data_IF_655564948572
#
_entry.id   IF_655564948572
#
_cell.length_a   1.000
_cell.length_b   1.000
_cell.length_c   1.000
_cell.angle_alpha   90.00
_cell.angle_beta   90.00
_cell.angle_gamma   90.00
#
_symmetry.space_group_name_H-M   'P 1'
#
loop_
_entity.id
_entity.type
_entity.pdbx_description
1 polymer ?
#
# COMPACT_ATOMS: atom_id res chain seq x y z
N UNK A 1 -25.98 -19.73 41.61
CA UNK A 1 -26.23 -21.42 41.46
C UNK A 1 -26.00 -21.03 39.66
N UNK A 2 -24.67 -21.88 39.42
CA UNK A 2 -24.85 -22.80 38.11
C UNK A 2 -24.50 -21.33 37.22
N UNK A 3 -23.38 -20.87 36.54
CA UNK A 3 -22.95 -21.81 35.51
C UNK A 3 -23.01 -22.34 34.10
N UNK A 4 -22.72 -22.05 33.25
CA UNK A 4 -21.69 -22.31 32.14
C UNK A 4 -23.11 -23.04 30.59
N UNK A 5 -22.33 -22.84 29.52
CA UNK A 5 -23.01 -23.08 28.36
C UNK A 5 -23.73 -21.80 27.39
N UNK A 6 -22.73 -21.50 26.25
CA UNK A 6 -22.02 -21.86 24.91
C UNK A 6 -20.78 -21.24 24.95
N UNK A 7 -19.71 -21.81 25.64
CA UNK A 7 -18.70 -22.30 24.67
C UNK A 7 -18.78 -23.00 23.56
N UNK A 8 -18.66 -22.78 22.47
CA UNK A 8 -18.45 -23.39 21.74
C UNK A 8 -19.27 -22.68 19.80
N UNK A 9 -18.04 -22.75 18.90
CA UNK A 9 -18.39 -21.82 17.52
C UNK A 9 -18.53 -20.28 17.09
N UNK A 10 -17.56 -19.42 17.24
CA UNK A 10 -17.16 -18.71 15.91
C UNK A 10 -16.27 -17.18 16.29
N UNK A 11 -15.56 -17.46 17.35
CA UNK A 11 -13.99 -16.79 17.39
C UNK A 11 -13.04 -16.94 16.07
N UNK A 12 -13.82 -16.44 14.76
CA UNK A 12 -12.56 -16.67 13.71
C UNK A 12 -12.95 -15.76 12.80
N UNK A 13 -12.06 -14.59 12.42
CA UNK A 13 -11.92 -13.75 11.61
C UNK A 13 -12.28 -12.21 11.47
N UNK A 14 -12.05 -11.98 12.76
CA UNK A 14 -11.95 -10.47 12.45
C UNK A 14 -10.65 -9.80 11.85
N UNK A 15 -11.25 -8.93 10.24
CA UNK A 15 -10.71 -8.50 9.35
C UNK A 15 -9.00 -7.66 9.71
N UNK A 16 -8.35 -8.74 8.70
CA UNK A 16 -6.93 -8.00 8.99
C UNK A 16 -6.66 -7.19 6.98
N UNK A 17 -6.65 -6.01 8.19
CA UNK A 17 -6.14 -4.94 6.67
C UNK A 17 -5.31 -4.24 7.83
N UNK A 18 -4.29 -3.39 7.75
CA UNK A 18 -3.73 -2.32 7.91
C UNK A 18 -4.71 -1.53 7.39
N UNK A 19 -5.35 -0.38 8.51
CA UNK A 19 -5.34 0.69 8.39
C UNK A 19 -5.22 2.26 7.66
N UNK A 20 -3.66 1.60 7.41
CA UNK A 20 -2.66 2.14 6.66
C UNK A 20 -2.96 2.26 5.17
N UNK A 21 -3.14 0.97 4.35
CA UNK A 21 -3.52 0.64 2.77
C UNK A 21 -4.80 1.42 2.55
N UNK A 22 -5.75 1.54 3.48
CA UNK A 22 -6.59 2.38 3.39
C UNK A 22 -7.37 3.72 3.11
N UNK A 23 -6.32 4.00 3.80
CA UNK A 23 -6.22 5.52 3.60
C UNK A 23 -4.96 6.20 2.86
N UNK A 24 -3.83 5.31 2.42
CA UNK A 24 -2.60 5.80 2.18
C UNK A 24 -3.30 6.64 0.54
N UNK A 25 -3.65 5.90 -0.18
CA UNK A 25 -5.09 6.58 -1.62
C UNK A 25 -5.76 7.86 -1.20
N UNK A 26 -6.25 7.85 0.41
CA UNK A 26 -7.46 9.12 0.90
C UNK A 26 -6.47 10.36 1.01
N UNK A 27 -5.58 9.99 1.89
CA UNK A 27 -4.07 11.36 2.33
C UNK A 27 -3.33 11.74 1.05
N UNK A 28 -3.17 11.14 0.36
CA UNK A 28 -2.70 11.55 -1.08
C UNK A 28 -3.64 12.30 -1.27
N UNK A 29 -4.95 12.28 -1.90
CA UNK A 29 -5.99 13.01 -2.21
C UNK A 29 -6.72 14.39 -1.80
N UNK A 30 -6.23 14.04 -0.09
CA UNK A 30 -6.96 15.17 0.90
C UNK A 30 -5.82 16.31 1.29
N UNK A 31 -4.17 15.94 0.91
CA UNK A 31 -3.15 16.39 1.56
C UNK A 31 -2.78 17.76 0.30
N UNK A 32 -4.18 17.66 -0.58
CA UNK A 32 -4.58 18.65 -1.79
C UNK A 32 -4.75 20.35 -1.17
N UNK A 33 -5.64 19.58 0.12
CA UNK A 33 -6.80 20.78 0.80
C UNK A 33 -6.33 20.83 2.46
N UNK A 34 -5.22 21.35 3.03
CA UNK A 34 -6.05 22.04 4.13
C UNK A 34 -4.94 22.96 4.48
N UNK A 35 -4.81 24.56 5.40
CA UNK A 35 -4.32 25.31 6.44
C UNK A 35 -4.85 26.47 5.36
N UNK A 36 -5.46 27.36 6.48
CA UNK A 36 -6.13 27.62 8.32
C UNK A 36 -7.17 28.91 7.93
N UNK A 37 -8.46 28.56 9.33
CA UNK A 37 -8.54 29.82 9.72
C UNK A 37 -9.26 30.70 9.63
N UNK A 38 -10.64 31.60 9.29
CA UNK A 38 -11.82 31.87 10.15
C UNK A 38 -12.78 33.00 9.40
N UNK A 39 -13.47 32.71 10.51
CA UNK A 39 -14.49 33.85 11.19
C UNK A 39 -16.29 33.64 10.46
N UNK A 40 -17.17 33.85 11.35
CA UNK A 40 -18.61 33.49 11.11
C UNK A 40 -19.43 34.86 10.31
N UNK A 41 -20.34 34.66 9.83
CA UNK A 41 -21.87 35.26 10.07
C UNK A 41 -22.77 34.73 9.73
N UNK A 42 -23.93 34.55 10.04
CA UNK A 42 -25.85 34.23 9.60
C UNK A 42 -26.09 34.35 9.11
N UNK A 43 -27.58 33.65 8.62
CA UNK A 43 -28.76 33.92 7.72
C UNK A 43 -28.91 34.19 6.80
N UNK A 44 -30.06 34.14 6.39
CA UNK A 44 -31.31 32.82 6.30
C UNK A 44 -31.45 32.01 4.40
N UNK A 45 -31.77 31.73 4.27
CA UNK A 45 -32.67 30.37 3.08
C UNK A 45 -33.31 31.17 2.55
N UNK A 46 -33.89 30.68 1.14
CA UNK A 46 -34.41 30.51 -0.29
C UNK A 46 -34.40 30.55 -1.53
N UNK A 47 -34.44 29.59 -1.83
CA UNK A 47 -34.50 29.36 -3.53
C UNK A 47 -33.30 30.14 -4.54
N UNK A 48 -32.19 29.81 -4.90
CA UNK A 48 -31.65 29.51 -6.07
C UNK A 48 -30.60 28.79 -6.34
N UNK A 49 -29.69 27.81 -7.36
CA UNK A 49 -29.23 27.09 -7.53
C UNK A 49 -28.01 27.24 -6.63
N UNK A 50 -27.88 26.46 -6.03
CA UNK A 50 -26.66 26.25 -5.52
C UNK A 50 -25.66 25.49 -5.93
N UNK A 51 -24.68 25.69 -7.06
CA UNK A 51 -23.34 25.20 -7.46
C UNK A 51 -22.56 25.67 -6.50
N UNK A 52 -21.90 24.15 -5.96
CA UNK A 52 -20.67 24.35 -5.43
C UNK A 52 -19.48 24.82 -6.22
N UNK A 53 -18.93 25.89 -6.12
CA UNK A 53 -17.33 25.50 -6.33
C UNK A 53 -16.32 25.74 -5.32
N UNK A 54 -15.46 24.80 -5.30
CA UNK A 54 -14.30 24.77 -4.60
C UNK A 54 -13.26 25.92 -5.22
N UNK A 55 -13.22 26.67 -4.26
CA UNK A 55 -12.34 27.78 -4.88
C UNK A 55 -11.25 27.12 -3.82
N UNK A 56 -9.62 27.46 -4.70
CA UNK A 56 -8.26 26.78 -3.95
C UNK A 56 -7.92 28.13 -3.43
N UNK A 57 -7.28 28.05 -2.33
CA UNK A 57 -6.79 28.98 -1.65
C UNK A 57 -5.36 29.07 -1.58
N UNK A 58 -4.66 28.26 -2.00
CA UNK A 58 -3.18 28.20 -2.28
C UNK A 58 -2.59 28.49 -3.65
N UNK A 59 -2.09 29.88 -3.90
CA UNK A 59 -1.56 30.48 -5.23
C UNK A 59 -0.70 29.71 -6.02
N UNK A 60 -0.18 28.58 -5.50
CA UNK A 60 1.31 27.70 -5.93
C UNK A 60 0.91 26.83 -6.82
N UNK A 61 -0.69 26.50 -6.99
CA UNK A 61 -1.19 25.40 -7.57
C UNK A 61 -2.43 25.75 -8.56
N UNK A 62 -2.57 27.13 -8.97
CA UNK A 62 -4.17 27.34 -9.90
C UNK A 62 -3.82 26.74 -11.19
N UNK A 63 -2.70 26.20 -11.45
CA UNK A 63 -2.31 25.53 -12.74
C UNK A 63 -3.28 24.16 -12.92
N UNK A 64 -3.05 23.12 -12.30
CA UNK A 64 -3.68 22.18 -12.52
C UNK A 64 -4.42 21.54 -12.65
N UNK A 65 -5.73 22.20 -12.32
CA UNK A 65 -7.41 21.51 -12.61
C UNK A 65 -8.31 22.04 -13.17
N UNK A 66 -8.68 22.00 -14.45
CA UNK A 66 -9.82 23.04 -14.92
C UNK A 66 -10.92 22.06 -14.31
N UNK A 67 -11.88 23.11 -13.69
CA UNK A 67 -13.03 22.87 -13.52
C UNK A 67 -14.12 21.85 -14.31
N UNK A 68 -14.80 21.00 -13.90
CA UNK A 68 -15.82 20.35 -14.46
C UNK A 68 -17.01 19.97 -13.51
N UNK A 69 -18.16 20.20 -14.41
CA UNK A 69 -19.27 19.72 -14.23
C UNK A 69 -19.83 18.24 -14.93
N UNK A 70 -20.97 17.72 -13.69
CA UNK A 70 -21.55 16.21 -13.64
C UNK A 70 -22.74 16.40 -14.59
N UNK A 71 -22.80 15.71 -15.75
CA UNK A 71 -23.98 14.76 -16.15
C UNK A 71 -24.13 13.47 -16.31
N UNK A 72 -25.13 12.57 -16.10
CA UNK A 72 -26.06 11.28 -15.92
C UNK A 72 -24.89 9.96 -16.30
N UNK A 73 -25.06 8.73 -15.86
CA UNK A 73 -25.16 7.48 -15.78
C UNK A 73 -24.32 6.18 -15.92
N UNK A 74 -25.20 5.59 -15.15
CA UNK A 74 -25.18 3.96 -15.00
C UNK A 74 -23.82 3.02 -14.54
N UNK A 75 -23.36 1.81 -14.09
CA UNK A 75 -23.98 1.16 -12.93
C UNK A 75 -23.61 -0.31 -12.32
N UNK A 76 -22.70 -0.63 -11.81
CA UNK A 76 -22.03 -1.64 -11.14
C UNK A 76 -21.98 -1.81 -9.91
N UNK A 77 -22.14 -2.95 -9.53
CA UNK A 77 -22.37 -3.52 -7.79
C UNK A 77 -21.85 -5.37 -7.91
N UNK A 78 -20.77 -5.74 -7.41
CA UNK A 78 -21.05 -6.14 -6.73
C UNK A 78 -19.92 -6.31 -5.13
N UNK A 79 -20.17 -6.98 -3.81
CA UNK A 79 -19.90 -6.47 -2.70
C UNK A 79 -18.48 -6.59 -1.76
N UNK A 80 -18.43 -6.04 -1.22
CA UNK A 80 -17.56 -6.05 0.33
C UNK A 80 -16.35 -5.41 0.21
N UNK A 81 -16.40 -4.15 1.06
CA UNK A 81 -15.59 -3.16 1.48
C UNK A 81 -13.80 -3.37 1.50
N UNK A 82 -13.29 -2.27 0.44
CA UNK A 82 -12.25 -1.57 0.92
C UNK A 82 -12.12 -0.50 -0.12
N UNK A 83 -12.46 -0.32 -1.12
CA UNK A 83 -12.02 0.73 -2.64
C UNK A 83 -13.28 1.25 -3.03
N UNK A 84 -14.33 1.82 -1.89
CA UNK A 84 -15.37 3.17 -2.20
C UNK A 84 -14.77 4.38 -1.94
N UNK A 85 -13.62 4.83 -2.50
CA UNK A 85 -13.16 6.13 -2.65
C UNK A 85 -13.37 6.23 -3.97
N UNK A 86 -15.04 6.99 -4.08
CA UNK A 86 -15.14 7.65 -5.14
C UNK A 86 -14.18 8.23 -6.30
N UNK A 87 -13.06 7.80 -6.61
CA UNK A 87 -11.95 8.55 -7.76
C UNK A 87 -13.06 9.41 -8.31
N UNK A 88 -12.79 10.49 -8.50
CA UNK A 88 -13.17 11.52 -9.29
C UNK A 88 -13.11 11.30 -10.64
N UNK A 89 -14.62 10.91 -11.35
CA UNK A 89 -15.16 10.40 -12.73
C UNK A 89 -14.62 10.39 -13.17
N UNK A 90 -13.40 11.24 -13.64
CA UNK A 90 -11.93 11.34 -14.51
C UNK A 90 -10.74 10.16 -13.82
N UNK A 91 -10.12 9.36 -13.80
CA UNK A 91 -9.18 8.28 -13.82
C UNK A 91 -8.08 9.62 -13.73
N UNK A 92 -6.89 10.04 -12.97
CA UNK A 92 -6.21 10.56 -13.39
C UNK A 92 -5.36 9.84 -14.45
N UNK A 93 -4.96 10.66 -15.78
CA UNK A 93 -4.13 10.06 -16.56
C UNK A 93 -2.54 9.18 -15.89
N UNK A 94 -2.68 8.06 -16.16
CA UNK A 94 -1.91 6.99 -15.16
C UNK A 94 -0.54 7.61 -15.56
N UNK A 95 -0.27 8.11 -16.49
CA UNK A 95 1.25 8.85 -16.89
C UNK A 95 1.60 10.45 -16.10
N UNK A 96 0.65 11.13 -15.46
CA UNK A 96 0.91 12.13 -14.81
C UNK A 96 1.21 11.57 -13.42
N UNK A 97 0.27 10.81 -12.53
CA UNK A 97 1.14 10.69 -11.42
C UNK A 97 2.11 9.89 -10.82
N UNK A 98 2.23 8.85 -12.28
CA UNK A 98 3.69 7.95 -11.84
C UNK A 98 5.19 8.61 -12.32
N UNK A 99 4.98 10.15 -12.75
CA UNK A 99 5.74 10.81 -12.77
C UNK A 99 5.64 12.57 -11.67
N UNK A 100 5.64 12.22 -10.74
CA UNK A 100 5.29 13.11 -9.52
C UNK A 100 6.56 13.78 -9.13
N UNK A 101 6.53 14.89 -9.29
CA UNK A 101 7.77 15.61 -8.52
C UNK A 101 7.82 15.13 -6.81
N UNK A 102 6.75 14.58 -6.29
CA UNK A 102 7.56 13.49 -4.79
C UNK A 102 7.50 12.11 -5.57
N UNK A 103 8.77 11.59 -5.01
CA UNK A 103 9.14 10.37 -5.15
C UNK A 103 8.51 9.06 -4.40
N UNK A 104 7.64 9.89 -3.40
CA UNK A 104 6.70 9.15 -2.33
C UNK A 104 4.95 9.09 -3.48
N UNK A 105 4.53 10.20 -3.91
CA UNK A 105 3.51 10.24 -4.39
C UNK A 105 3.49 8.76 -5.73
N UNK A 106 4.36 9.19 -6.10
CA UNK A 106 4.71 8.36 -8.09
C UNK A 106 4.93 6.74 -7.69
N UNK A 107 5.42 6.62 -6.24
CA UNK A 107 5.63 5.31 -5.28
C UNK A 107 4.35 4.46 -5.13
N UNK A 108 3.39 5.70 -4.30
CA UNK A 108 2.15 5.14 -4.11
C UNK A 108 1.22 4.72 -4.95
N UNK A 109 1.10 5.63 -5.98
CA UNK A 109 0.52 5.34 -7.10
C UNK A 109 0.80 4.23 -8.22
N UNK A 110 2.02 3.70 -8.18
CA UNK A 110 2.42 2.80 -8.98
C UNK A 110 1.75 1.58 -8.12
N UNK A 111 1.99 1.27 -6.80
CA UNK A 111 1.69 0.66 -5.89
C UNK A 111 0.49 0.24 -6.02
N UNK A 112 -0.57 1.38 -6.27
CA UNK A 112 -2.41 1.34 -5.91
C UNK A 112 -2.46 0.72 -7.09
N UNK A 113 -2.40 1.00 -8.70
CA UNK A 113 -2.39 0.58 -9.36
C UNK A 113 -1.97 -0.96 -9.73
N UNK A 114 -0.51 -1.29 -9.11
CA UNK A 114 -0.61 -3.11 -8.44
C UNK A 114 -1.65 -3.51 -8.60
N UNK A 115 -1.72 -2.91 -7.12
CA UNK A 115 -3.00 -3.47 -6.31
C UNK A 115 -4.02 -4.07 -6.60
N UNK A 116 -4.40 -2.88 -7.76
CA UNK A 116 -5.87 -2.96 -8.43
C UNK A 116 -5.53 -4.20 -9.68
N UNK A 117 -4.33 -4.45 -10.54
CA UNK A 117 -4.06 -4.84 -11.17
C UNK A 117 -4.62 -4.46 -13.02
N UNK A 118 -4.61 -2.78 -12.64
CA UNK A 118 -5.20 -1.74 -13.68
C UNK A 118 -4.04 -2.15 -15.15
N UNK A 119 -4.80 -2.88 -16.34
CA UNK A 119 -3.84 -3.32 -16.75
C UNK A 119 -3.98 -1.81 -17.89
N UNK A 120 -4.60 -1.49 -17.81
CA UNK A 120 -4.95 0.24 -18.39
C UNK A 120 -3.84 1.07 -18.02
N UNK A 121 -2.94 0.99 -16.69
CA UNK A 121 -1.62 1.62 -16.81
C UNK A 121 -0.49 1.42 -17.14
N UNK A 122 -0.69 -0.08 -17.53
CA UNK A 122 0.84 -0.58 -18.31
C UNK A 122 1.65 0.74 -18.78
N UNK A 123 0.91 0.92 -20.06
CA UNK A 123 2.35 1.90 -20.91
C UNK A 123 2.93 3.41 -19.62
N UNK A 124 2.00 3.63 -18.82
CA UNK A 124 2.35 4.27 -17.78
C UNK A 124 3.77 3.90 -16.73
N UNK A 125 3.64 2.53 -16.49
CA UNK A 125 4.12 1.62 -14.99
C UNK A 125 5.66 1.51 -16.20
N UNK A 126 5.79 0.98 -17.16
CA UNK A 126 6.46 0.73 -18.34
C UNK A 126 7.36 1.96 -18.56
N UNK A 127 6.93 3.29 -18.48
CA UNK A 127 7.29 4.11 -19.13
C UNK A 127 8.00 5.00 -17.49
N UNK A 128 8.06 4.79 -16.34
CA UNK A 128 8.20 4.88 -15.16
C UNK A 128 9.57 3.94 -14.97
N UNK A 129 9.22 2.87 -15.20
CA UNK A 129 10.64 1.54 -14.84
C UNK A 129 11.54 2.42 -16.01
N UNK A 130 11.34 2.64 -17.36
CA UNK A 130 12.38 2.84 -18.01
C UNK A 130 12.97 4.17 -17.93
N UNK A 131 12.76 5.27 -16.92
CA UNK A 131 13.19 6.27 -16.31
C UNK A 131 14.18 6.61 -15.61
N UNK A 132 15.14 6.24 -15.86
CA UNK A 132 16.68 6.44 -15.07
C UNK A 132 16.74 7.78 -14.01
N UNK A 133 15.77 8.80 -14.73
CA UNK A 133 16.06 10.02 -13.79
C UNK A 133 15.49 10.13 -12.55
N UNK A 134 13.86 8.99 -13.09
CA UNK A 134 13.37 8.65 -11.47
C UNK A 134 14.39 8.18 -10.63
N UNK A 135 13.76 8.17 -9.13
CA UNK A 135 14.28 7.96 -8.39
C UNK A 135 13.69 6.53 -7.91
N UNK A 136 15.28 5.79 -7.31
CA UNK A 136 14.67 4.09 -7.78
C UNK A 136 13.32 3.55 -7.23
N UNK A 137 13.22 4.08 -5.83
CA UNK A 137 11.45 4.04 -4.95
C UNK A 137 10.61 3.91 -6.30
N UNK A 138 10.58 4.91 -6.55
CA UNK A 138 9.39 4.37 -7.91
C UNK A 138 9.56 3.63 -9.38
N UNK A 139 10.58 3.17 -8.91
CA UNK A 139 11.18 2.39 -10.74
C UNK A 139 10.56 0.61 -10.02
N UNK A 140 10.97 0.41 -9.08
CA UNK A 140 10.76 -0.81 -8.21
C UNK A 140 9.41 -1.02 -8.04
N UNK A 141 8.53 0.33 -7.81
CA UNK A 141 7.15 -0.05 -7.55
C UNK A 141 6.63 -0.41 -8.82
N UNK A 142 6.91 0.17 -10.21
CA UNK A 142 6.73 -0.15 -11.20
C UNK A 142 6.71 -1.15 -11.56
N UNK A 143 8.00 -1.70 -11.55
CA UNK A 143 8.35 -3.36 -11.55
C UNK A 143 7.78 -4.28 -11.24
N UNK A 144 7.00 -4.23 -9.87
CA UNK A 144 6.18 -4.68 -8.75
C UNK A 144 4.89 -5.09 -9.48
N UNK A 145 4.01 -3.22 -10.03
CA UNK A 145 2.89 -3.17 -10.09
C UNK A 145 2.58 -3.95 -11.48
N UNK A 146 3.94 -4.21 -12.30
CA UNK A 146 3.71 -4.69 -13.55
C UNK A 146 3.89 -6.30 -13.69
N UNK A 147 4.24 -6.90 -12.16
CA UNK A 147 4.66 -8.07 -12.00
C UNK A 147 3.09 -8.65 -11.50
N UNK A 148 2.51 -7.60 -10.67
CA UNK A 148 1.09 -7.80 -9.88
C UNK A 148 -0.13 -7.97 -10.78
N UNK A 149 -0.23 -7.13 -11.88
CA UNK A 149 -0.73 -6.78 -13.28
C UNK A 149 -0.80 -8.33 -14.13
N UNK A 150 0.57 -8.71 -14.46
CA UNK A 150 1.13 -10.21 -15.00
C UNK A 150 0.66 -10.26 -16.36
N UNK A 151 1.02 -9.43 -17.21
CA UNK A 151 1.04 -9.49 -18.75
C UNK A 151 1.96 -10.09 -19.13
N UNK A 152 2.11 -11.26 -19.85
CA UNK A 152 3.28 -11.92 -20.29
C UNK A 152 3.86 -10.62 -21.39
N UNK A 153 3.22 -9.68 -22.10
CA UNK A 153 4.04 -8.92 -23.03
C UNK A 153 4.93 -7.80 -22.43
N UNK A 154 4.88 -7.92 -21.05
CA UNK A 154 5.99 -7.13 -20.17
C UNK A 154 7.20 -8.01 -19.92
N UNK A 155 7.13 -8.79 -20.39
CA UNK A 155 8.37 -9.74 -20.19
C UNK A 155 9.38 -9.29 -20.54
N UNK A 156 10.00 -9.22 -21.68
CA UNK A 156 10.79 -8.60 -22.32
C UNK A 156 11.71 -7.31 -21.54
N UNK A 157 10.91 -6.57 -21.34
CA UNK A 157 11.38 -4.85 -20.28
C UNK A 157 11.67 -5.30 -18.71
N UNK A 158 10.76 -6.03 -18.43
CA UNK A 158 11.35 -6.79 -17.22
C UNK A 158 12.71 -7.53 -17.25
N UNK A 159 12.80 -8.42 -17.83
CA UNK A 159 14.13 -8.94 -18.66
C UNK A 159 15.20 -8.02 -18.88
N UNK A 160 15.01 -6.64 -19.63
CA UNK A 160 16.24 -5.73 -19.93
C UNK A 160 16.03 -5.02 -18.81
N UNK A 161 15.33 -4.53 -17.55
CA UNK A 161 15.72 -3.77 -16.48
C UNK A 161 16.64 -4.62 -15.61
N UNK A 162 16.08 -5.67 -15.41
CA UNK A 162 16.93 -6.64 -14.46
C UNK A 162 18.43 -6.72 -15.19
N UNK A 163 18.44 -6.35 -15.81
CA UNK A 163 20.24 -6.66 -17.27
C UNK A 163 20.75 -5.42 -16.72
N UNK A 164 19.81 -4.00 -16.72
CA UNK A 164 20.10 -2.84 -17.17
C UNK A 164 20.00 -1.85 -16.18
N UNK A 165 19.44 -2.35 -15.01
CA UNK A 165 19.02 -0.81 -14.07
C UNK A 165 20.09 -1.13 -12.86
N UNK A 166 20.40 0.56 -12.79
CA UNK A 166 21.95 0.73 -11.79
C UNK A 166 21.73 0.25 -10.34
N UNK A 167 20.23 0.16 -10.01
CA UNK A 167 19.72 -0.19 -8.44
C UNK A 167 19.61 -1.36 -8.44
N UNK A 168 19.82 -1.90 -7.47
CA UNK A 168 20.01 -3.23 -6.76
C UNK A 168 18.35 -3.54 -6.46
N UNK A 169 17.55 -2.93 -6.08
CA UNK A 169 16.18 -3.07 -5.47
C UNK A 169 15.66 -3.18 -6.67
N UNK A 170 15.70 -2.31 -7.91
CA UNK A 170 14.67 -2.61 -9.14
C UNK A 170 14.98 -3.60 -9.78
N UNK A 171 16.86 -4.57 -9.89
CA UNK A 171 17.23 -5.43 -10.31
C UNK A 171 16.29 -6.99 -9.18
N UNK A 172 16.56 -6.75 -8.38
CA UNK A 172 15.61 -7.80 -7.60
C UNK A 172 14.18 -7.85 -7.64
N UNK A 173 13.15 -6.50 -7.42
CA UNK A 173 11.92 -6.53 -8.16
C UNK A 173 11.52 -6.65 -9.25
N UNK A 174 12.48 -6.74 -10.47
CA UNK A 174 11.93 -7.28 -11.72
C UNK A 174 12.66 -8.96 -11.77
N UNK A 175 13.36 -9.26 -11.20
CA UNK A 175 13.15 -10.77 -10.74
C UNK A 175 11.69 -11.69 -10.38
N UNK A 176 11.57 -11.40 -9.52
CA UNK A 176 10.27 -11.37 -8.45
C UNK A 176 9.44 -11.46 -9.27
N UNK A 177 9.02 -10.27 -9.59
CA UNK A 177 7.55 -9.91 -11.28
C UNK A 177 7.98 -10.84 -11.90
N UNK A 178 9.03 -11.15 -12.74
CA UNK A 178 9.52 -11.99 -13.61
C UNK A 178 9.09 -13.70 -13.13
N UNK A 179 9.46 -14.07 -11.94
CA UNK A 179 9.33 -15.20 -11.52
C UNK A 179 7.82 -15.29 -11.38
N UNK A 180 6.98 -13.90 -10.44
CA UNK A 180 5.74 -14.00 -10.46
C UNK A 180 4.45 -14.48 -11.52
N UNK A 181 5.07 -14.06 -12.74
CA UNK A 181 4.13 -14.09 -14.07
C UNK A 181 4.72 -15.31 -14.29
N UNK A 182 5.58 -16.31 -14.86
CA UNK A 182 5.93 -17.56 -15.03
C UNK A 182 5.25 -18.54 -14.08
N UNK A 183 5.18 -18.14 -12.70
CA UNK A 183 4.01 -18.62 -11.77
C UNK A 183 2.62 -19.08 -11.89
N UNK A 184 2.21 -18.02 -12.31
CA UNK A 184 0.51 -17.57 -12.76
C UNK A 184 0.59 -18.08 -14.05
N UNK A 185 1.29 -18.25 -14.85
CA UNK A 185 1.23 -19.51 -15.96
C UNK A 185 1.05 -20.68 -15.55
N UNK A 186 1.78 -21.44 -14.97
CA UNK A 186 1.74 -22.29 -14.63
C UNK A 186 0.92 -23.02 -13.52
N UNK A 187 -0.08 -22.28 -12.99
CA UNK A 187 -1.45 -22.33 -12.32
C UNK A 187 -2.12 -22.20 -12.97
N UNK A 188 -2.52 -21.42 -14.33
CA UNK A 188 -3.57 -21.51 -14.93
C UNK A 188 -3.82 -22.61 -16.05
N UNK A 189 -2.98 -23.10 -16.13
CA UNK A 189 -2.69 -24.36 -17.43
C UNK A 189 -2.88 -25.80 -16.24
N UNK A 190 -2.77 -25.65 -14.72
CA UNK A 190 -3.32 -26.77 -14.02
C UNK A 190 -4.40 -27.01 -13.09
N UNK A 191 -5.37 -27.32 -13.21
CA UNK A 191 -6.28 -27.47 -11.86
C UNK A 191 -6.65 -25.80 -11.65
N UNK A 192 -8.25 -25.57 -11.82
CA UNK A 192 -8.92 -24.14 -11.33
C UNK A 192 -8.99 -24.25 -10.07
N UNK A 193 -8.56 -24.99 -9.16
CA UNK A 193 -9.08 -24.92 -7.81
C UNK A 193 -7.81 -24.74 -6.93
N UNK A 194 -7.96 -23.44 -6.38
CA UNK A 194 -7.31 -22.65 -5.39
C UNK A 194 -6.67 -21.47 -5.34
N UNK A 195 -7.00 -20.73 -6.22
CA UNK A 195 -6.29 -19.46 -6.25
C UNK A 195 -6.95 -18.88 -4.94
N UNK A 196 -6.26 -19.13 -3.34
CA UNK A 196 -6.15 -18.72 -2.58
C UNK A 196 -5.90 -17.49 -2.08
N UNK A 197 -6.97 -16.49 -2.22
CA UNK A 197 -6.15 -15.29 -1.68
C UNK A 197 -5.02 -14.98 -0.80
N UNK A 198 -5.23 -13.75 -0.76
CA UNK A 198 -4.25 -13.67 0.46
C UNK A 198 -5.19 -13.44 1.95
N UNK A 199 -4.92 -13.70 3.04
CA UNK A 199 -5.74 -13.27 4.37
C UNK A 199 -5.71 -11.77 4.46
N UNK A 200 -5.02 -10.73 3.51
CA UNK A 200 -4.55 -9.56 3.68
C UNK A 200 -5.11 -8.98 2.75
N UNK A 201 -5.56 -9.84 1.44
CA UNK A 201 -6.50 -8.77 0.27
C UNK A 201 -5.36 -8.22 -0.24
N UNK A 202 -4.06 -8.32 -0.40
CA UNK A 202 -3.30 -8.11 -1.16
C UNK A 202 -2.56 -9.03 -2.49
N UNK A 203 -1.89 -8.21 -3.40
CA UNK A 203 -1.56 -9.02 -4.51
C UNK A 203 0.22 -9.19 -4.00
N UNK A 204 0.67 -10.24 -3.64
CA UNK A 204 1.71 -10.17 -2.66
C UNK A 204 2.61 -10.59 -4.06
N UNK A 205 4.20 -10.22 -4.35
CA UNK A 205 4.93 -10.22 -5.19
C UNK A 205 5.72 -11.51 -5.16
N UNK A 206 5.47 -12.53 -4.19
CA UNK A 206 5.62 -13.78 -4.15
C UNK A 206 4.04 -14.89 -4.09
N UNK A 207 4.15 -16.07 -4.72
CA UNK A 207 2.93 -16.60 -3.51
C UNK A 207 3.69 -17.37 -2.37
N UNK A 208 2.58 -17.58 -1.42
CA UNK A 208 3.40 -17.91 -0.22
C UNK A 208 3.79 -19.47 -0.29
N UNK A 209 4.59 -19.94 0.56
CA UNK A 209 5.31 -20.99 0.60
C UNK A 209 3.76 -22.17 1.04
N UNK A 210 4.21 -23.01 1.03
CA UNK A 210 2.99 -23.97 1.29
C UNK A 210 2.32 -23.98 2.61
N UNK A 211 1.40 -23.98 2.88
CA UNK A 211 0.88 -23.67 4.25
C UNK A 211 1.28 -24.70 5.43
N UNK A 212 1.40 -25.59 5.48
CA UNK A 212 2.21 -27.39 5.91
C UNK A 212 3.64 -27.12 6.06
N UNK A 213 4.32 -25.88 5.87
CA UNK A 213 5.81 -26.20 5.81
C UNK A 213 5.34 -25.20 7.71
N UNK A 214 6.65 -25.79 8.42
CA UNK A 214 6.67 -25.61 9.92
C UNK A 214 7.85 -24.23 9.96
N UNK A 215 7.10 -23.64 10.43
CA UNK A 215 7.73 -21.92 10.86
C UNK A 215 8.95 -21.98 11.44
N UNK A 216 9.85 -23.15 11.93
CA UNK A 216 10.97 -23.60 11.69
C UNK A 216 11.94 -23.04 10.68
N UNK A 217 11.43 -24.07 9.59
CA UNK A 217 12.00 -24.15 8.09
C UNK A 217 11.55 -23.19 7.78
N UNK A 218 10.53 -22.40 7.75
CA UNK A 218 10.36 -21.39 6.37
C UNK A 218 11.30 -19.93 7.37
N UNK A 219 11.43 -19.83 8.80
CA UNK A 219 12.53 -19.13 9.10
C UNK A 219 13.71 -19.60 8.80
N UNK A 220 14.32 -20.70 8.84
CA UNK A 220 15.84 -20.85 8.20
C UNK A 220 16.09 -20.66 6.70
N UNK A 221 14.40 -21.10 5.95
CA UNK A 221 14.76 -20.19 4.06
C UNK A 221 14.82 -18.86 4.45
N UNK A 222 13.84 -18.13 5.17
CA UNK A 222 13.69 -16.63 4.89
C UNK A 222 15.72 -15.75 5.49
N UNK A 223 16.61 -16.35 6.19
CA UNK A 223 17.57 -16.16 7.39
C UNK A 223 18.61 -16.30 6.12
N UNK A 224 18.43 -17.55 5.08
CA UNK A 224 19.24 -18.17 4.76
C UNK A 224 19.48 -16.95 3.42
N UNK A 225 20.85 -16.71 3.70
CA UNK A 225 21.06 -15.55 2.81
C UNK A 225 22.02 -16.09 1.51
N UNK A 226 21.97 -17.38 1.30
CA UNK A 226 22.41 -17.78 -0.15
C UNK A 226 21.35 -18.39 -0.96
N UNK A 227 19.82 -18.48 -0.13
CA UNK A 227 18.78 -18.77 -0.75
C UNK A 227 18.11 -17.21 -1.87
N UNK A 228 17.15 -17.97 -2.90
CA UNK A 228 16.54 -16.99 -3.99
C UNK A 228 16.17 -15.94 -3.55
N UNK A 229 15.91 -14.61 -4.00
CA UNK A 229 14.91 -13.54 -3.37
C UNK A 229 13.04 -14.18 -3.69
N UNK A 230 13.04 -15.28 -4.19
CA UNK A 230 11.74 -15.58 -4.09
C UNK A 230 11.61 -16.56 -3.54
N UNK A 231 12.32 -17.33 -3.23
CA UNK A 231 11.65 -18.42 -1.72
C UNK A 231 11.96 -17.70 -0.52
N UNK A 232 12.53 -16.71 -0.42
CA UNK A 232 12.71 -15.80 1.09
C UNK A 232 11.06 -15.02 0.83
N UNK A 233 10.84 -14.49 0.25
CA UNK A 233 9.71 -14.07 -0.55
C UNK A 233 8.45 -14.66 -0.18
N UNK A 234 8.73 -15.93 -0.50
CA UNK A 234 7.52 -17.17 -0.33
C UNK A 234 7.51 -17.24 1.23
N UNK A 235 8.95 -17.64 1.79
CA UNK A 235 8.28 -18.03 3.22
C UNK A 235 8.30 -16.85 3.78
N UNK A 236 8.37 -15.63 3.44
CA UNK A 236 8.26 -14.52 4.09
C UNK A 236 6.29 -14.38 4.30
N UNK A 237 5.99 -14.46 3.14
CA UNK A 237 4.52 -14.32 3.25
C UNK A 237 3.90 -15.90 3.90
N UNK A 238 4.23 -16.87 3.77
CA UNK A 238 3.93 -17.91 4.32
C UNK A 238 4.10 -17.60 6.18
N UNK A 239 4.99 -17.29 6.54
CA UNK A 239 5.35 -16.68 8.10
C UNK A 239 4.05 -15.61 8.58
N UNK A 240 4.08 -14.40 7.46
CA UNK A 240 2.71 -13.33 7.71
C UNK A 240 1.43 -14.13 7.40
N UNK A 241 1.31 -14.87 6.51
CA UNK A 241 -0.27 -16.14 6.83
C UNK A 241 -0.39 -16.81 7.99
N UNK A 242 0.91 -17.29 8.72
CA UNK A 242 0.44 -17.61 10.07
C UNK A 242 0.05 -16.87 10.84
N UNK A 243 1.46 -15.74 11.29
CA UNK A 243 0.37 -14.49 12.18
C UNK A 243 1.10 -15.37 13.99
N UNK A 244 1.16 -16.13 13.80
CA UNK A 244 1.93 -16.52 15.42
C UNK A 244 3.06 -15.77 15.89
N UNK A 245 3.32 -16.20 16.76
CA UNK A 245 4.86 -14.91 17.86
C UNK A 245 6.09 -15.80 17.23
N UNK A 246 6.55 -16.93 16.81
CA UNK A 246 7.43 -17.40 16.25
C UNK A 246 7.40 -17.22 15.00
N UNK A 247 6.64 -16.88 14.15
CA UNK A 247 6.46 -16.16 12.84
C UNK A 247 7.00 -14.73 12.68
N UNK A 248 5.95 -14.03 13.62
CA UNK A 248 6.38 -12.82 13.92
C UNK A 248 7.77 -12.39 14.41
N UNK A 249 8.64 -13.46 14.91
CA UNK A 249 9.78 -13.49 15.21
C UNK A 249 10.74 -13.91 14.39
N UNK A 250 10.45 -14.30 13.26
CA UNK A 250 11.20 -14.98 12.28
C UNK A 250 11.37 -13.62 11.50
N UNK A 251 9.93 -12.77 10.75
CA UNK A 251 10.05 -11.84 10.40
C UNK A 251 10.91 -10.44 10.83
N UNK A 252 11.06 -9.88 12.19
CA UNK A 252 11.53 -9.27 12.53
C UNK A 252 13.29 -9.56 12.61
N UNK A 253 13.31 -10.94 12.54
CA UNK A 253 14.97 -11.19 12.64
C UNK A 253 15.62 -10.82 10.66
N UNK A 254 14.84 -11.08 10.08
CA UNK A 254 14.96 -11.10 8.73
C UNK A 254 15.16 -9.31 8.52
N UNK A 255 14.71 -8.58 9.47
CA UNK A 255 15.38 -7.00 9.20
C UNK A 255 16.77 -6.65 9.13
N UNK A 256 17.75 -7.80 9.36
CA UNK A 256 19.17 -7.35 8.91
C UNK A 256 19.39 -8.34 7.82
N UNK A 257 18.84 -8.44 7.06
CA UNK A 257 19.03 -9.11 5.41
C UNK A 257 19.60 -8.38 4.71
N UNK A 258 20.80 -9.00 4.21
CA UNK A 258 21.88 -7.76 3.08
C UNK A 258 20.97 -7.02 2.02
N UNK A 259 19.90 -7.85 1.32
CA UNK A 259 19.04 -6.96 -0.03
C UNK A 259 18.14 -5.72 1.10
N UNK A 260 18.32 -4.67 0.56
CA UNK A 260 17.40 -3.32 0.86
C UNK A 260 16.19 -3.66 0.93
N UNK A 261 15.87 -4.17 -0.44
CA UNK A 261 14.43 -4.38 -1.14
C UNK A 261 13.94 -5.62 0.18
N UNK A 262 14.30 -6.90 0.32
CA UNK A 262 13.59 -7.55 1.25
C UNK A 262 13.30 -6.64 2.81
N UNK A 263 14.63 -6.30 3.20
CA UNK A 263 14.32 -5.60 4.46
C UNK A 263 13.32 -4.84 4.33
N UNK A 264 12.87 -4.18 3.28
CA UNK A 264 11.59 -3.13 2.83
C UNK A 264 10.10 -3.55 2.88
N UNK A 265 10.20 -4.84 2.15
CA UNK A 265 9.37 -5.70 2.58
C UNK A 265 8.55 -6.14 3.57
N UNK A 266 9.94 -7.01 4.10
CA UNK A 266 9.40 -6.99 6.04
C UNK A 266 9.01 -5.93 6.60
N UNK A 267 9.63 -4.96 6.69
CA UNK A 267 8.67 -4.21 7.31
C UNK A 267 7.56 -3.53 6.51
N UNK A 268 7.02 -3.68 5.80
CA UNK A 268 5.56 -3.50 4.78
C UNK A 268 4.98 -4.71 5.60
N UNK A 269 5.62 -5.86 5.81
CA UNK A 269 4.88 -6.81 6.18
C UNK A 269 4.75 -7.32 7.51
N UNK A 270 5.18 -6.07 8.89
CA UNK A 270 5.23 -6.03 9.58
C UNK A 270 4.49 -5.20 9.94
N UNK A 271 4.15 -3.75 8.88
CA UNK A 271 3.31 -3.18 8.98
C UNK A 271 1.60 -3.60 9.04
N UNK A 272 1.73 -4.74 8.16
CA UNK A 272 0.51 -5.66 8.07
C UNK A 272 0.10 -6.49 9.05
N UNK A 273 1.13 -6.75 9.12
CA UNK A 273 0.36 -7.52 11.06
C UNK A 273 -0.27 -6.86 11.74
N UNK A 274 0.39 -5.35 12.60
CA UNK A 274 0.43 -4.48 13.30
C UNK A 274 0.59 -5.33 14.62
N UNK A 275 1.79 -6.08 14.58
CA UNK A 275 2.21 -6.31 16.10
C UNK A 275 3.46 -5.54 16.67
N UNK A 276 2.51 -5.12 17.93
CA UNK A 276 3.86 -4.05 18.43
C UNK A 276 5.17 -5.04 18.98
N UNK A 277 5.03 -6.19 18.83
CA UNK A 277 6.46 -6.97 19.34
C UNK A 277 7.72 -6.35 17.91
N UNK A 278 6.82 -5.88 16.77
CA UNK A 278 8.02 -4.92 15.98
C UNK A 278 8.09 -3.81 16.10
N UNK A 279 8.10 -2.94 17.29
CA UNK A 279 7.93 -1.38 16.91
C UNK A 279 9.13 -1.08 17.25
N UNK A 280 9.82 -1.93 18.32
CA UNK A 280 11.66 -1.24 18.71
C UNK A 280 12.04 -1.71 17.45
N UNK A 281 12.04 -2.40 16.75
CA UNK A 281 13.14 -2.78 15.76
C UNK A 281 12.58 -2.21 14.14
N UNK A 282 11.82 -1.83 14.20
CA UNK A 282 11.15 -0.84 13.07
C UNK A 282 11.43 0.38 13.79
N UNK A 283 11.38 1.05 14.83
CA UNK A 283 12.30 2.38 15.19
C UNK A 283 13.83 2.75 14.81
N UNK A 284 14.75 1.37 15.32
CA UNK A 284 15.69 1.60 15.34
C UNK A 284 16.11 1.40 13.60
N UNK A 285 15.17 0.89 12.65
CA UNK A 285 15.31 1.39 11.29
C UNK A 285 15.23 2.65 10.87
N UNK A 286 14.22 3.26 11.71
CA UNK A 286 13.88 4.73 11.04
C UNK A 286 14.87 5.77 11.91
N UNK A 287 15.49 5.10 12.64
CA UNK A 287 16.47 6.44 13.41
C UNK A 287 17.86 5.99 12.64
N UNK A 288 18.07 5.01 11.66
CA UNK A 288 19.33 4.95 11.38
C UNK A 288 19.65 5.54 9.93
N UNK A 289 20.19 6.99 9.91
CA UNK A 289 20.82 7.65 8.91
C UNK A 289 20.86 6.68 7.93
N UNK A 290 21.97 6.08 8.13
CA UNK A 290 22.97 5.37 6.93
C UNK A 290 21.91 3.70 6.30
N UNK A 291 20.76 3.90 7.05
CA UNK A 291 20.10 2.55 6.21
C UNK A 291 19.15 3.38 5.02
N UNK A 292 19.20 2.64 4.01
CA UNK A 292 18.40 2.62 2.45
C UNK A 292 17.49 3.25 3.09
N UNK A 293 17.13 4.60 2.24
CA UNK A 293 15.76 5.28 2.37
C UNK A 293 14.22 4.73 2.54
N UNK A 294 14.28 3.55 1.65
CA UNK A 294 13.31 2.83 0.98
C UNK A 294 12.56 2.25 2.44
N UNK A 295 13.96 1.33 2.94
CA UNK A 295 13.19 0.87 4.29
C UNK A 295 13.18 1.35 5.09
N UNK A 296 13.59 2.64 5.35
CA UNK A 296 13.14 3.32 6.17
C UNK A 296 11.81 4.56 6.31
N UNK A 297 11.70 4.64 5.25
CA UNK A 297 9.95 4.74 4.78
C UNK A 297 9.02 4.00 5.31
N UNK A 298 9.17 2.35 4.52
CA UNK A 298 8.55 1.36 4.91
C UNK A 298 8.36 0.91 6.75
N UNK A 299 9.59 1.27 7.21
CA UNK A 299 9.43 1.48 8.81
C UNK A 299 8.65 2.00 9.44
N UNK A 300 8.63 3.90 8.60
CA UNK A 300 7.46 4.80 9.10
C UNK A 300 6.00 4.69 9.10
N UNK A 301 6.10 3.79 7.79
CA UNK A 301 4.96 3.47 7.22
C UNK A 301 4.03 2.42 8.52
N UNK A 302 4.93 1.20 8.29
CA UNK A 302 4.78 0.08 9.21
C UNK A 302 4.22 0.79 11.15
N UNK A 303 5.16 1.76 11.14
CA UNK A 303 5.35 2.52 12.86
C UNK A 303 3.88 3.17 12.46
N UNK A 304 3.09 3.80 11.55
CA UNK A 304 2.17 4.37 11.48
C UNK A 304 0.94 3.23 11.44
N UNK A 305 1.15 2.43 11.10
CA UNK A 305 0.02 0.67 11.28
C UNK A 305 0.22 0.08 12.38
N UNK A 306 1.11 0.20 13.65
CA UNK A 306 0.99 -0.59 14.83
C UNK A 306 0.18 0.78 15.92
N UNK A 307 0.82 1.69 15.15
CA UNK A 307 -0.21 3.34 16.34
C UNK A 307 0.57 3.37 17.68
N UNK A 308 1.58 2.88 18.09
CA UNK A 308 1.65 2.82 19.65
C UNK A 308 2.37 3.98 20.05
N UNK A 309 2.02 4.80 20.86
CA UNK A 309 2.36 5.92 21.39
C UNK A 309 4.11 6.28 21.39
N UNK A 310 4.64 5.31 21.49
CA UNK A 310 6.41 5.55 21.17
C UNK A 310 6.48 5.61 19.64
N UNK A 311 6.39 4.48 18.81
CA UNK A 311 5.51 5.47 17.11
C UNK A 311 5.19 6.53 17.08
N UNK A 312 4.05 6.60 17.37
CA UNK A 312 3.53 8.19 17.06
C UNK A 312 4.51 9.14 17.60
N UNK A 313 5.17 8.70 18.64
CA UNK A 313 6.11 10.19 18.93
C UNK A 313 7.45 9.88 18.03
N UNK A 314 7.78 9.32 17.53
CA UNK A 314 8.75 8.80 16.36
C UNK A 314 8.48 9.73 15.39
N UNK A 315 7.53 9.12 14.65
CA UNK A 315 6.88 10.07 13.95
C UNK A 315 7.22 11.64 13.67
N UNK A 316 6.57 12.07 14.56
CA UNK A 316 6.43 13.53 15.04
C UNK A 316 7.53 13.91 14.92
N UNK A 317 9.18 13.29 15.26
CA UNK A 317 10.83 13.76 15.40
C UNK A 317 10.86 13.91 13.69
N UNK A 318 10.72 12.16 12.95
CA UNK A 318 10.95 12.16 11.53
C UNK A 318 10.03 12.31 10.44
N UNK A 319 9.29 13.51 11.00
CA UNK A 319 8.31 14.16 10.06
C UNK A 319 8.92 15.44 9.48
N UNK A 320 10.09 15.92 10.06
CA UNK A 320 11.22 16.70 9.79
C UNK A 320 12.80 16.14 9.02
N UNK A 321 12.85 15.34 8.89
CA UNK A 321 13.96 14.19 8.12
C UNK A 321 14.35 14.97 6.97
N UNK A 322 15.55 14.83 6.79
CA UNK A 322 16.30 15.26 5.57
C UNK A 322 16.15 14.81 4.62
N UNK A 323 16.02 13.04 4.57
CA UNK A 323 15.34 12.51 3.31
C UNK A 323 14.00 13.02 2.96
N UNK A 324 13.82 13.41 2.04
CA UNK A 324 12.33 13.22 1.55
C UNK A 324 11.26 12.04 1.68
N UNK A 325 11.89 11.45 1.56
CA UNK A 325 10.62 9.74 1.01
C UNK A 325 10.55 10.00 2.43
N UNK A 326 11.19 9.99 3.82
CA UNK A 326 11.24 9.43 4.73
C UNK A 326 10.20 10.92 6.05
N UNK A 327 10.92 11.67 5.82
CA UNK A 327 9.50 12.32 5.78
C UNK A 327 8.13 12.92 5.50
N UNK A 328 8.26 12.88 4.31
CA UNK A 328 6.80 12.92 3.58
C UNK A 328 6.07 10.99 4.34
N UNK A 329 6.51 10.25 4.21
CA UNK A 329 6.25 8.77 4.85
C UNK A 329 5.47 9.41 5.94
N UNK A 330 6.45 9.57 7.27
CA UNK A 330 5.97 10.08 8.27
C UNK A 330 4.41 11.01 8.22
N UNK A 331 4.57 12.16 7.68
CA UNK A 331 3.91 13.17 7.40
C UNK A 331 2.05 12.22 7.08
N UNK A 332 2.50 11.04 6.29
CA UNK A 332 0.98 10.46 5.71
C UNK A 332 0.81 9.14 6.68
N UNK A 333 1.81 8.65 7.50
CA UNK A 333 1.21 7.98 8.48
C UNK A 333 0.66 8.66 9.54
N UNK A 334 1.30 9.88 10.04
CA UNK A 334 0.56 10.59 11.03
C UNK A 334 -0.53 11.45 10.94
N UNK A 335 -0.97 11.48 9.09
CA UNK A 335 -2.13 11.43 8.28
C UNK A 335 -3.63 11.16 8.80
N UNK A 336 -3.03 9.82 8.62
CA UNK A 336 -3.77 8.57 8.57
C UNK A 336 -4.16 8.20 10.24
N UNK A 337 -3.55 8.08 10.85
CA UNK A 337 -3.69 8.29 12.46
C UNK A 337 -4.86 9.48 13.17
N UNK A 338 -4.55 11.04 12.52
CA UNK A 338 -5.12 11.80 12.97
C UNK A 338 -6.95 11.66 12.09
N UNK A 339 -6.54 11.22 10.95
CA UNK A 339 -8.14 10.48 10.06
C UNK A 339 -9.13 9.78 11.21
N UNK A 340 -7.81 8.61 11.40
CA UNK A 340 -8.78 7.09 12.28
C UNK A 340 -9.25 7.66 13.39
N UNK A 341 -8.57 8.87 14.13
CA UNK A 341 -8.69 9.69 15.28
C UNK A 341 -10.28 10.23 15.29
N UNK A 342 -10.10 10.80 14.48
CA UNK A 342 -11.40 12.14 13.98
C UNK A 342 -12.44 11.11 13.98
N UNK A 343 -12.45 9.87 13.91
CA UNK A 343 -14.02 9.40 13.89
C UNK A 343 -14.97 9.39 12.65
N UNK A 344 -14.24 9.76 11.61
CA UNK A 344 -14.82 10.26 10.30
C UNK A 344 -14.98 8.90 9.92
N UNK A 345 -16.17 8.25 10.08
CA UNK A 345 -16.45 6.95 9.28
C UNK A 345 -17.44 7.55 8.13
N UNK A 346 -16.94 7.03 7.03
CA UNK A 346 -17.67 7.04 5.57
C UNK A 346 -19.13 6.81 5.85
N UNK A 347 -19.69 7.91 5.89
CA UNK A 347 -20.98 8.61 5.56
C UNK A 347 -21.83 7.36 4.53
N UNK A 348 -22.21 6.07 4.38
CA UNK A 348 -23.06 6.02 3.11
C UNK A 348 -24.36 6.48 3.47
N UNK A 349 -24.51 7.67 2.47
CA UNK A 349 -26.17 8.28 2.41
C UNK A 349 -26.82 7.06 1.46
N UNK A 350 -27.16 5.61 2.66
CA UNK A 350 -28.21 5.54 1.40
C UNK A 350 -29.35 6.19 0.82
N UNK A 351 -29.23 6.22 -0.18
CA UNK A 351 -30.11 6.75 -1.23
C UNK A 351 -31.56 5.40 -1.23
N UNK A 352 -32.50 6.02 -0.34
CA UNK A 352 -33.61 5.14 0.03
C UNK A 352 -34.23 5.37 -1.80
N UNK A 353 -34.36 3.91 -1.55
CA UNK A 353 -34.78 3.56 -3.13
C UNK A 353 -36.58 4.36 -3.42
N UNK A 354 -36.43 5.27 -4.44
CA UNK A 354 -37.56 6.26 -4.85
C UNK A 354 -38.93 4.69 -4.77
N UNK A 355 -39.81 5.28 -3.70
CA UNK A 355 -41.10 4.45 -3.71
C UNK A 355 -41.87 4.67 -5.07
N UNK A 356 -41.95 4.43 -6.04
CA UNK A 356 -42.92 4.13 -7.13
C UNK A 356 -43.95 3.97 -6.76
N UNK A 357 -44.89 5.61 -6.35
CA UNK A 357 -46.48 4.94 -6.71
C UNK A 357 -46.81 4.84 -7.60
#
# INVERSE_FOLDING_TARGET
MVSSLCLSLGQSRLGIFSNLERGCLVSIMEQSLSSSTLHHSLLPLKSQRLGFTMVATNPRWRQVLPTVTVADTCRWDPPLLFFDVPWPRSKPQPLVTTRDSSNLLAHEAAFALGQMQDVEAVPALEAALRDLSLHPIVRHEAAEALGAIGLEGIIPMLEESLATDPAQEVQETCELALRRIREQKNISSGDEASVKFSPFLSVDPAMPASLNSPVDHLREVLLNEEEGMYERYAALFALRNAGEDAAVNAIIASLNARSALLRHEVAYVLGQLQNKAASAALSEILRNVNEHPMVRHEAAEALGSIADSESVALLKEFAMDHEPIVSQSCEVALSMLEYENSGKSFEYLFLQTPQVQ
#
